data_IF_144502364272
#
_entry.id   IF_144502364272
#
_cell.length_a   1.000
_cell.length_b   1.000
_cell.length_c   1.000
_cell.angle_alpha   90.00
_cell.angle_beta   90.00
_cell.angle_gamma   90.00
#
_symmetry.space_group_name_H-M   'P 1'
#
loop_
_entity.id
_entity.type
_entity.pdbx_description
1 polymer ?
#
# COMPACT_ATOMS: atom_id res chain seq x y z
N UNK A 1 -31.44 10.84 52.46
CA UNK A 1 -31.56 11.35 50.76
C UNK A 1 -30.10 11.03 50.08
N UNK A 2 -30.16 9.82 49.05
CA UNK A 2 -28.38 9.33 48.86
C UNK A 2 -28.17 9.60 47.54
N UNK A 3 -26.91 9.54 47.41
CA UNK A 3 -26.05 9.87 46.03
C UNK A 3 -26.35 10.61 45.36
N UNK A 4 -25.91 11.64 45.33
CA UNK A 4 -24.94 12.40 44.48
C UNK A 4 -23.79 13.16 44.20
N UNK A 5 -22.84 12.20 44.79
CA UNK A 5 -21.57 12.63 44.81
C UNK A 5 -20.30 11.36 44.69
N UNK A 6 -20.97 10.50 42.84
CA UNK A 6 -20.15 9.90 42.30
C UNK A 6 -19.80 9.93 40.78
N UNK A 7 -20.41 11.18 40.43
CA UNK A 7 -19.84 11.64 38.77
C UNK A 7 -18.19 12.79 38.65
N UNK A 8 -17.55 12.89 39.97
CA UNK A 8 -16.94 13.64 39.40
C UNK A 8 -15.39 12.75 39.51
N UNK A 9 -15.19 11.81 39.61
CA UNK A 9 -14.05 10.93 39.54
C UNK A 9 -13.74 10.66 38.16
N UNK A 10 -14.57 10.21 37.05
CA UNK A 10 -14.22 9.91 35.83
C UNK A 10 -13.42 10.49 34.69
N UNK A 11 -13.43 11.94 35.03
CA UNK A 11 -12.78 13.23 34.24
C UNK A 11 -11.44 13.55 34.37
N UNK A 12 -10.77 12.49 35.30
CA UNK A 12 -9.09 13.48 36.01
C UNK A 12 -7.84 12.18 35.54
N UNK A 13 -8.83 11.17 34.62
CA UNK A 13 -8.08 9.76 34.74
C UNK A 13 -7.35 9.92 33.30
N UNK A 14 -7.14 10.66 32.00
CA UNK A 14 -6.94 10.35 30.72
C UNK A 14 -5.40 10.78 30.52
N UNK A 15 -4.74 10.55 31.64
CA UNK A 15 -3.38 10.47 31.25
C UNK A 15 -2.77 9.49 30.04
N UNK A 16 -2.87 9.51 29.22
CA UNK A 16 -2.63 8.50 27.91
C UNK A 16 -0.76 8.10 27.95
N UNK A 17 -0.32 6.96 27.70
CA UNK A 17 1.33 6.45 28.10
C UNK A 17 2.14 7.87 27.35
N UNK A 18 3.16 7.44 28.02
CA UNK A 18 4.05 8.55 27.67
C UNK A 18 4.27 8.47 26.32
N UNK A 19 5.03 9.06 25.40
CA UNK A 19 5.11 9.32 24.53
C UNK A 19 6.73 8.76 24.30
N UNK A 20 6.70 7.91 23.41
CA UNK A 20 8.08 7.15 23.35
C UNK A 20 9.17 8.77 22.78
N UNK A 21 10.40 8.17 23.08
CA UNK A 21 11.73 9.06 23.57
C UNK A 21 12.21 9.14 21.96
N UNK A 22 12.44 7.92 21.19
CA UNK A 22 12.56 7.49 20.22
C UNK A 22 11.85 7.05 19.10
N UNK A 23 11.81 7.37 18.29
CA UNK A 23 11.02 7.40 16.74
C UNK A 23 11.97 5.36 16.58
N UNK A 24 10.79 5.19 16.01
CA UNK A 24 11.07 3.28 15.48
C UNK A 24 12.05 3.42 14.53
N UNK A 25 13.90 2.69 15.17
CA UNK A 25 14.42 2.57 14.34
C UNK A 25 14.24 1.98 12.76
N UNK A 26 14.34 2.66 11.47
CA UNK A 26 13.04 2.20 10.13
C UNK A 26 14.55 0.97 9.72
N UNK A 27 13.57 -0.09 10.18
CA UNK A 27 14.44 -0.95 9.17
C UNK A 27 14.69 -1.52 8.13
N UNK A 28 15.86 -1.12 7.63
CA UNK A 28 15.75 -1.76 6.12
C UNK A 28 15.55 -2.36 5.48
N UNK A 29 14.51 -2.00 4.97
CA UNK A 29 13.43 -2.70 4.06
C UNK A 29 14.11 -3.83 3.14
N UNK A 30 14.45 -4.77 3.21
CA UNK A 30 15.18 -5.76 2.65
C UNK A 30 14.12 -5.37 0.33
N UNK A 31 15.12 -5.03 -0.10
CA UNK A 31 14.52 -4.85 -1.54
C UNK A 31 13.83 -6.18 -1.67
N UNK A 32 12.78 -6.55 -1.99
CA UNK A 32 12.41 -8.10 -3.39
C UNK A 32 13.29 -7.96 -4.35
N UNK A 33 13.99 -8.80 -4.97
CA UNK A 33 14.50 -8.79 -6.22
C UNK A 33 13.50 -9.10 -7.27
N UNK A 34 13.63 -8.36 -8.49
CA UNK A 34 13.25 -7.78 -9.51
C UNK A 34 12.38 -9.03 -10.20
N UNK A 35 12.85 -10.18 -10.40
CA UNK A 35 12.52 -11.62 -10.71
C UNK A 35 10.95 -12.02 -10.13
N UNK A 36 10.93 -11.80 -8.54
CA UNK A 36 10.32 -12.23 -7.80
C UNK A 36 8.91 -11.56 -8.26
N UNK A 37 9.16 -9.82 -8.53
CA UNK A 37 7.99 -8.90 -8.53
C UNK A 37 7.13 -9.35 -10.18
N UNK A 38 8.46 -9.93 -11.03
CA UNK A 38 8.08 -9.89 -12.32
C UNK A 38 7.23 -11.46 -12.44
N UNK A 39 7.23 -12.05 -11.47
CA UNK A 39 6.76 -13.63 -11.38
C UNK A 39 5.30 -12.77 -10.46
N UNK A 40 5.21 -12.19 -9.60
CA UNK A 40 4.24 -11.99 -8.88
C UNK A 40 3.41 -11.01 -9.67
N UNK A 41 3.72 -10.15 -10.63
CA UNK A 41 2.84 -9.25 -11.76
C UNK A 41 1.97 -9.90 -12.92
N UNK A 42 2.21 -11.48 -12.35
CA UNK A 42 0.88 -12.11 -13.48
C UNK A 42 0.18 -13.20 -12.02
N UNK A 43 0.55 -13.09 -10.89
CA UNK A 43 -0.19 -14.03 -10.05
C UNK A 43 -1.48 -13.64 -9.74
N UNK A 44 -2.71 -14.84 -9.83
CA UNK A 44 -4.12 -15.47 -9.37
C UNK A 44 -4.68 -14.38 -8.76
N UNK A 45 -3.55 -14.07 -7.22
CA UNK A 45 -3.54 -13.11 -6.48
C UNK A 45 -4.28 -11.50 -6.72
N UNK A 46 -5.37 -11.20 -6.69
CA UNK A 46 -5.18 -9.87 -7.02
C UNK A 46 -4.82 -8.68 -6.58
N UNK A 47 -4.61 -9.08 -4.86
CA UNK A 47 -3.36 -8.30 -4.55
C UNK A 47 -1.93 -8.12 -4.41
N UNK A 48 -1.44 -9.54 -4.89
CA UNK A 48 -0.40 -9.72 -4.76
C UNK A 48 0.23 -9.12 -6.24
N UNK A 49 -0.88 -9.95 -7.00
CA UNK A 49 -0.38 -8.70 -8.57
C UNK A 49 -0.52 -7.33 -8.61
N UNK A 50 -1.45 -6.70 -7.81
CA UNK A 50 -2.01 -5.13 -7.84
C UNK A 50 -0.14 -4.80 -7.31
N UNK A 51 0.03 -5.39 -5.80
CA UNK A 51 1.17 -4.60 -6.05
C UNK A 51 2.50 -4.69 -6.48
N UNK A 52 2.61 -5.82 -6.71
CA UNK A 52 4.20 -6.33 -7.76
C UNK A 52 3.88 -5.06 -9.01
N UNK A 53 2.61 -5.18 -9.92
CA UNK A 53 2.53 -3.64 -10.66
C UNK A 53 2.83 -2.62 -10.38
N UNK A 54 2.82 -1.85 -9.23
CA UNK A 54 2.99 -0.78 -8.41
C UNK A 54 4.92 -0.64 -8.05
N UNK A 55 5.01 -1.77 -7.78
CA UNK A 55 6.88 -2.13 -7.66
C UNK A 55 7.36 -1.47 -8.63
N UNK A 56 6.89 -2.48 -10.04
CA UNK A 56 7.45 -2.33 -10.85
C UNK A 56 7.36 -0.60 -11.65
N UNK A 57 6.47 0.29 -11.20
CA UNK A 57 6.25 1.59 -11.90
C UNK A 57 6.96 2.09 -10.80
N UNK A 58 7.14 1.99 -9.34
CA UNK A 58 7.98 2.62 -8.57
C UNK A 58 9.77 2.61 -8.86
N UNK A 59 10.02 1.40 -9.28
CA UNK A 59 11.67 1.01 -10.04
C UNK A 59 11.49 1.52 -11.37
N UNK A 60 10.48 2.06 -12.02
CA UNK A 60 10.56 2.51 -13.60
C UNK A 60 11.26 1.35 -14.35
N UNK A 61 10.38 0.02 -13.98
CA UNK A 61 10.83 -1.04 -15.17
C UNK A 61 10.53 -0.97 -16.09
N UNK A 62 10.56 0.27 -17.25
CA UNK A 62 9.86 0.27 -18.62
C UNK A 62 9.57 -0.98 -19.64
N UNK A 63 10.39 -1.76 -19.22
CA UNK A 63 10.38 -3.29 -20.03
C UNK A 63 8.73 -3.88 -19.78
N UNK A 64 8.27 -3.78 -18.24
CA UNK A 64 6.91 -4.40 -18.23
C UNK A 64 5.81 -3.30 -18.62
N UNK A 65 6.10 -2.19 -19.32
CA UNK A 65 4.92 -1.08 -19.35
C UNK A 65 3.95 -2.17 -20.44
N UNK A 66 3.87 -2.84 -21.31
CA UNK A 66 2.92 -3.81 -22.42
C UNK A 66 2.14 -4.42 -20.91
N UNK A 67 2.94 -5.13 -20.26
CA UNK A 67 2.37 -6.01 -18.97
C UNK A 67 1.48 -5.26 -18.24
N UNK A 68 1.58 -4.05 -18.13
CA UNK A 68 0.85 -2.91 -17.46
C UNK A 68 -0.39 -2.47 -17.81
N UNK A 69 -0.18 -2.19 -19.44
CA UNK A 69 -1.43 -1.92 -20.55
C UNK A 69 -2.64 -2.77 -20.42
N UNK A 70 -1.64 -3.96 -20.16
CA UNK A 70 -2.32 -5.25 -20.54
C UNK A 70 -3.85 -5.50 -19.44
N UNK A 71 -2.79 -5.49 -18.20
CA UNK A 71 -3.77 -4.89 -16.76
C UNK A 71 -4.65 -4.31 -16.65
N UNK A 72 -4.79 -2.93 -17.33
CA UNK A 72 -5.40 -1.79 -17.38
C UNK A 72 -6.70 -2.39 -18.74
N UNK A 73 -6.46 -3.34 -19.66
CA UNK A 73 -7.50 -3.36 -20.36
C UNK A 73 -8.50 -4.60 -19.80
N UNK A 74 -7.41 -5.72 -19.48
CA UNK A 74 -8.19 -7.00 -19.62
C UNK A 74 -7.98 -7.88 -18.43
N UNK A 75 -7.62 -7.01 -17.10
CA UNK A 75 -7.70 -7.94 -15.72
C UNK A 75 -9.26 -7.60 -15.16
N UNK A 76 -9.76 -8.61 -15.21
CA UNK A 76 -10.92 -9.14 -14.22
C UNK A 76 -11.41 -8.14 -13.22
N UNK A 77 -9.94 -8.15 -12.00
CA UNK A 77 -10.14 -7.44 -11.10
C UNK A 77 -9.85 -5.80 -11.02
N UNK A 78 -11.13 -5.32 -10.70
CA UNK A 78 -10.92 -3.60 -11.14
C UNK A 78 -10.07 -2.81 -10.02
N UNK A 79 -9.36 -3.55 -8.69
CA UNK A 79 -8.16 -3.26 -8.23
C UNK A 79 -6.89 -3.16 -8.99
N UNK A 80 -6.78 -4.19 -9.41
CA UNK A 80 -5.61 -4.35 -10.78
C UNK A 80 -5.74 -3.50 -11.37
N UNK A 81 -6.91 -3.58 -12.09
CA UNK A 81 -7.09 -2.16 -13.09
C UNK A 81 -6.69 -0.62 -12.98
N UNK A 82 -6.99 -0.46 -11.77
CA UNK A 82 -6.86 0.25 -10.63
C UNK A 82 -5.23 0.99 -11.02
N UNK A 83 -4.70 0.22 -10.02
CA UNK A 83 -3.34 -0.09 -10.23
C UNK A 83 -2.33 0.22 -11.06
N UNK A 84 -3.10 -0.57 -11.95
CA UNK A 84 -2.71 -0.35 -13.56
C UNK A 84 -2.68 0.94 -13.66
N UNK A 85 -3.52 1.46 -13.50
CA UNK A 85 -3.62 3.56 -14.48
C UNK A 85 -2.58 4.12 -13.11
N UNK A 86 -2.45 3.99 -12.43
CA UNK A 86 -1.39 4.99 -11.78
C UNK A 86 0.23 3.80 -12.08
N UNK A 87 0.09 2.89 -12.06
CA UNK A 87 1.52 2.56 -12.71
C UNK A 87 1.65 3.57 -14.25
N UNK A 88 1.10 3.33 -14.85
CA UNK A 88 0.99 4.18 -15.92
C UNK A 88 1.08 5.54 -15.41
N UNK A 89 0.74 6.14 -14.84
CA UNK A 89 0.84 7.66 -14.76
C UNK A 89 2.37 7.97 -13.88
N UNK A 90 2.51 7.00 -12.96
CA UNK A 90 3.62 7.16 -12.62
C UNK A 90 4.92 6.85 -13.51
N UNK A 91 5.07 5.86 -14.61
CA UNK A 91 5.72 5.97 -16.46
C UNK A 91 5.29 7.03 -16.86
N UNK A 92 4.57 7.85 -16.88
CA UNK A 92 4.09 8.81 -17.94
C UNK A 92 3.99 8.08 -19.56
N UNK A 93 3.41 7.09 -19.12
CA UNK A 93 2.96 6.54 -20.63
C UNK A 93 1.62 7.40 -20.91
N UNK A 94 1.96 7.89 -22.28
CA UNK A 94 1.17 8.35 -22.85
C UNK A 94 0.51 7.78 -23.78
N UNK A 95 0.76 6.57 -24.36
CA UNK A 95 0.55 5.43 -25.18
C UNK A 95 -1.03 5.38 -24.96
N UNK A 96 -2.15 5.39 -25.54
CA UNK A 96 -3.59 5.20 -26.15
C UNK A 96 -4.04 3.57 -26.38
#
# INVERSE_FOLDING_TARGET
>A
MRSFSFFLIILLGCGGPPRPDLLPVSEDKKEIPLEQILEESVSQNPQIKAQAILELANRNHRPSLNLVRNALKTDSNPAVRGTAAIALGTFKDLSS
#
